data_IF_863481747896
#
_entry.id   IF_863481747896
#
_cell.length_a   1.000
_cell.length_b   1.000
_cell.length_c   1.000
_cell.angle_alpha   90.00
_cell.angle_beta   90.00
_cell.angle_gamma   90.00
#
_symmetry.space_group_name_H-M   'P 1'
#
loop_
_entity.id
_entity.type
_entity.pdbx_description
1 polymer ?
#
# COMPACT_ATOMS: atom_id res chain seq x y z
N UNK A 1 -42.08 1.22 -22.63
CA UNK A 1 -42.13 1.33 -21.44
C UNK A 1 -41.33 -0.18 -20.57
N UNK A 2 -40.20 0.24 -19.82
CA UNK A 2 -39.61 -0.55 -19.49
C UNK A 2 -39.82 -0.91 -18.25
N UNK A 3 -40.25 -1.82 -17.54
CA UNK A 3 -40.79 -2.48 -16.20
C UNK A 3 -39.52 -2.83 -15.62
N UNK A 4 -39.71 -1.76 -14.29
CA UNK A 4 -38.20 -2.33 -13.46
C UNK A 4 -38.67 -3.37 -12.49
N UNK A 5 -37.67 -4.01 -12.66
CA UNK A 5 -37.47 -5.28 -11.36
C UNK A 5 -37.29 -4.75 -10.06
N UNK A 6 -38.04 -5.14 -8.73
CA UNK A 6 -37.91 -4.75 -7.86
C UNK A 6 -37.46 -5.92 -6.71
N UNK A 7 -36.81 -6.66 -7.03
CA UNK A 7 -36.20 -7.61 -6.53
C UNK A 7 -34.72 -7.52 -7.09
N UNK A 8 -33.53 -7.57 -6.49
CA UNK A 8 -32.55 -7.43 -7.08
C UNK A 8 -31.58 -8.95 -6.66
N UNK A 9 -32.23 -9.82 -7.08
CA UNK A 9 -31.21 -11.22 -7.06
C UNK A 9 -30.96 -11.53 -8.83
N UNK A 10 -29.47 -11.02 -8.26
CA UNK A 10 -28.27 -11.12 -9.41
C UNK A 10 -28.39 -12.99 -9.82
N UNK A 11 -28.62 -13.21 -11.13
CA UNK A 11 -28.05 -14.43 -11.93
C UNK A 11 -27.14 -15.33 -11.50
N UNK A 12 -27.01 -16.24 -10.48
CA UNK A 12 -25.70 -16.61 -9.87
C UNK A 12 -25.65 -18.04 -11.34
N UNK A 13 -24.36 -17.83 -12.04
CA UNK A 13 -24.70 -18.59 -13.05
C UNK A 13 -24.77 -20.13 -12.89
N UNK A 14 -26.08 -21.01 -13.41
CA UNK A 14 -25.70 -22.12 -13.46
C UNK A 14 -25.38 -23.11 -14.70
N UNK A 15 -24.42 -23.83 -13.57
CA UNK A 15 -23.58 -25.03 -14.48
C UNK A 15 -24.50 -25.69 -15.78
N UNK A 16 -23.81 -25.99 -16.59
CA UNK A 16 -24.38 -27.20 -17.25
C UNK A 16 -23.21 -28.21 -17.77
N UNK A 17 -22.86 -29.17 -17.51
CA UNK A 17 -21.66 -30.22 -17.96
C UNK A 17 -22.44 -31.06 -18.58
N UNK A 18 -21.62 -32.02 -19.59
CA UNK A 18 -21.58 -33.04 -20.51
C UNK A 18 -21.46 -32.23 -21.72
N UNK A 19 -20.35 -32.87 -22.97
CA UNK A 19 -19.33 -34.08 -22.90
C UNK A 19 -18.97 -34.09 -23.90
N UNK A 20 -17.50 -34.56 -24.24
CA UNK A 20 -16.49 -35.37 -25.29
C UNK A 20 -16.51 -35.11 -26.04
N UNK A 21 -14.86 -34.70 -26.59
CA UNK A 21 -13.86 -35.64 -27.43
C UNK A 21 -12.61 -34.72 -28.05
N UNK A 22 -11.36 -34.96 -27.33
CA UNK A 22 -10.39 -35.15 -28.33
C UNK A 22 -9.66 -33.62 -28.45
N UNK A 23 -8.63 -33.48 -28.28
CA UNK A 23 -7.69 -32.19 -28.46
C UNK A 23 -6.64 -31.47 -27.53
N UNK A 24 -5.56 -31.96 -27.68
CA UNK A 24 -4.45 -30.72 -27.31
C UNK A 24 -4.62 -29.44 -26.45
N UNK A 25 -3.87 -29.47 -25.23
CA UNK A 25 -2.79 -28.65 -24.24
C UNK A 25 -3.19 -27.03 -25.23
N UNK A 26 -3.47 -26.33 -24.81
CA UNK A 26 -2.97 -24.72 -25.78
C UNK A 26 -1.49 -24.10 -24.50
N UNK A 27 -0.62 -24.00 -25.45
CA UNK A 27 0.38 -23.53 -24.97
C UNK A 27 0.10 -22.50 -23.82
N UNK A 28 0.97 -22.75 -23.07
CA UNK A 28 1.19 -21.08 -21.79
C UNK A 28 1.30 -19.93 -22.28
N UNK A 29 0.99 -18.89 -22.39
CA UNK A 29 0.28 -17.76 -22.93
C UNK A 29 1.55 -17.09 -22.65
N UNK A 30 2.71 -16.29 -23.49
CA UNK A 30 3.67 -15.60 -23.08
C UNK A 30 3.56 -14.33 -22.15
N UNK A 31 4.01 -14.11 -20.43
CA UNK A 31 3.78 -13.33 -20.29
C UNK A 31 4.18 -11.92 -20.76
N UNK A 32 3.17 -10.93 -20.87
CA UNK A 32 2.95 -9.73 -21.03
C UNK A 32 4.01 -9.06 -20.56
N UNK A 33 5.11 -9.00 -20.85
CA UNK A 33 6.63 -8.06 -20.39
C UNK A 33 5.80 -6.74 -20.76
N UNK A 34 5.08 -5.73 -19.87
CA UNK A 34 4.83 -4.50 -19.72
C UNK A 34 6.26 -4.20 -20.31
N UNK A 35 6.29 -3.55 -21.30
CA UNK A 35 7.44 -2.44 -21.38
C UNK A 35 7.68 -1.62 -20.28
N UNK A 36 8.54 -1.25 -19.99
CA UNK A 36 8.82 0.09 -18.89
C UNK A 36 8.66 1.54 -19.94
N UNK A 37 8.34 2.30 -19.88
CA UNK A 37 8.01 3.07 -20.74
C UNK A 37 8.95 3.89 -21.35
N UNK A 38 9.64 3.54 -22.31
CA UNK A 38 10.98 4.44 -22.79
C UNK A 38 10.85 6.06 -22.50
N UNK A 39 12.13 6.35 -21.96
CA UNK A 39 12.18 8.22 -21.73
C UNK A 39 11.42 8.88 -22.63
N UNK A 40 10.09 9.37 -22.06
CA UNK A 40 9.60 10.50 -22.81
C UNK A 40 10.52 11.54 -23.43
N UNK A 41 10.45 12.11 -24.56
CA UNK A 41 11.05 13.23 -25.39
C UNK A 41 11.01 14.32 -24.27
N UNK A 42 12.25 15.13 -24.04
CA UNK A 42 12.96 15.91 -23.54
C UNK A 42 12.20 17.24 -23.68
N UNK A 43 11.20 17.58 -23.10
CA UNK A 43 10.30 18.91 -22.77
C UNK A 43 11.71 19.54 -21.44
N UNK A 44 11.65 20.82 -21.84
CA UNK A 44 12.38 22.13 -21.13
C UNK A 44 11.79 22.39 -19.77
N UNK A 45 12.30 22.23 -18.99
CA UNK A 45 11.99 22.30 -17.46
C UNK A 45 11.84 23.59 -16.90
N UNK A 46 11.30 24.17 -17.34
CA UNK A 46 10.80 25.66 -17.16
C UNK A 46 9.25 26.20 -16.66
N UNK A 47 8.21 25.12 -17.14
CA UNK A 47 6.97 25.64 -17.02
C UNK A 47 5.70 24.53 -15.93
N UNK A 48 6.35 23.65 -15.20
CA UNK A 48 5.62 22.96 -14.43
C UNK A 48 5.68 23.23 -13.14
N UNK A 49 6.32 24.24 -12.80
CA UNK A 49 6.55 25.15 -11.26
C UNK A 49 5.35 25.55 -10.71
N UNK A 50 4.51 26.13 -11.54
CA UNK A 50 3.60 27.20 -11.59
C UNK A 50 2.39 27.12 -10.74
N UNK A 51 1.90 25.57 -9.90
CA UNK A 51 1.04 25.69 -9.21
C UNK A 51 0.93 25.14 -8.39
N UNK A 52 1.82 25.55 -7.17
CA UNK A 52 2.30 25.43 -5.45
C UNK A 52 1.17 26.14 -5.22
N UNK A 53 0.70 25.29 -4.42
CA UNK A 53 -0.18 26.04 -3.17
C UNK A 53 0.56 27.15 -2.51
N UNK A 54 -0.15 28.59 -2.54
CA UNK A 54 0.28 29.65 -1.92
C UNK A 54 -0.17 29.01 0.07
N UNK A 55 0.94 28.13 0.12
CA UNK A 55 0.86 28.17 2.13
C UNK A 55 1.77 29.75 2.40
N UNK A 56 0.92 30.21 3.72
CA UNK A 56 1.57 31.35 3.66
C UNK A 56 3.24 30.70 4.61
N UNK A 57 3.59 32.08 4.32
CA UNK A 57 5.48 31.44 4.25
C UNK A 57 5.67 32.19 5.88
N UNK A 58 6.08 30.34 6.21
CA UNK A 58 7.29 30.41 7.19
C UNK A 58 8.16 29.66 6.72
N UNK A 59 9.37 30.46 6.48
CA UNK A 59 10.06 29.45 5.67
C UNK A 59 10.57 28.32 6.29
N UNK A 60 11.52 27.60 5.45
CA UNK A 60 11.84 26.14 5.63
C UNK A 60 12.76 26.49 6.72
N UNK A 61 12.36 25.35 7.70
CA UNK A 61 13.34 25.54 9.46
C UNK A 61 14.69 25.88 8.67
N UNK A 62 15.37 26.07 9.24
CA UNK A 62 17.13 25.78 8.97
C UNK A 62 17.59 24.56 9.36
N UNK A 63 18.77 23.89 8.84
CA UNK A 63 19.20 22.80 9.00
C UNK A 63 19.97 22.92 9.89
N UNK A 64 20.36 22.17 10.54
CA UNK A 64 20.74 21.85 11.46
C UNK A 64 22.43 21.94 10.96
N UNK A 65 23.44 22.86 11.93
CA UNK A 65 24.59 23.13 11.82
C UNK A 65 25.27 21.95 11.27
N UNK A 66 26.41 22.03 10.70
CA UNK A 66 27.09 20.63 9.80
C UNK A 66 27.67 20.16 10.95
N UNK A 67 27.51 18.90 11.53
CA UNK A 67 28.57 17.62 12.44
C UNK A 67 29.80 18.39 12.63
N UNK A 68 30.21 18.55 13.68
CA UNK A 68 31.56 19.43 13.64
C UNK A 68 32.79 18.23 14.27
N UNK A 69 32.34 16.94 14.46
CA UNK A 69 33.00 15.88 14.62
C UNK A 69 33.33 14.93 13.79
N UNK A 70 34.34 14.15 14.17
CA UNK A 70 35.09 12.97 12.78
C UNK A 70 34.21 11.55 13.24
N UNK A 71 33.89 11.22 11.47
CA UNK A 71 33.07 9.80 11.75
C UNK A 71 33.85 8.98 12.61
N UNK A 72 33.22 7.65 12.76
CA UNK A 72 33.82 6.79 13.33
C UNK A 72 34.84 6.00 12.31
N UNK A 73 36.03 5.76 12.73
CA UNK A 73 37.05 5.40 11.99
C UNK A 73 36.31 3.77 11.04
N UNK A 74 35.68 3.40 12.09
CA UNK A 74 35.29 1.74 11.70
C UNK A 74 33.63 2.02 10.33
N UNK A 75 33.31 3.04 10.66
CA UNK A 75 31.81 3.52 9.98
C UNK A 75 33.13 3.82 8.46
N UNK A 76 33.45 4.82 8.75
CA UNK A 76 34.22 5.65 7.39
C UNK A 76 34.76 4.42 6.56
N UNK A 77 35.67 3.77 7.04
CA UNK A 77 36.49 2.40 6.59
C UNK A 77 35.53 1.57 5.95
N UNK A 78 34.21 1.24 5.90
CA UNK A 78 33.10 0.93 5.46
C UNK A 78 33.06 1.58 4.12
N UNK A 79 32.73 3.31 4.42
CA UNK A 79 32.13 3.79 3.44
C UNK A 79 33.20 3.80 2.18
N UNK A 80 34.74 3.98 2.85
CA UNK A 80 35.99 4.03 1.67
C UNK A 80 35.72 2.53 0.98
N UNK A 81 35.50 1.48 1.65
CA UNK A 81 35.59 0.33 0.82
C UNK A 81 34.52 0.29 0.04
N UNK A 82 33.19 0.57 0.42
CA UNK A 82 32.01 0.75 -0.44
C UNK A 82 32.60 1.45 -1.66
N UNK A 83 33.04 2.69 -1.79
CA UNK A 83 33.58 3.79 -2.87
C UNK A 83 34.25 3.08 -3.34
N UNK A 84 35.41 2.05 -3.13
CA UNK A 84 36.46 1.23 -3.98
C UNK A 84 35.65 0.42 -4.53
N UNK A 85 34.99 -0.38 -4.02
CA UNK A 85 34.00 -1.48 -4.86
C UNK A 85 33.64 -0.55 -6.25
N UNK A 86 32.58 0.51 -5.80
CA UNK A 86 32.27 1.13 -6.59
C UNK A 86 33.01 1.67 -8.03
N UNK A 87 33.89 2.11 -7.71
CA UNK A 87 35.13 2.87 -8.51
C UNK A 87 35.47 1.50 -9.70
N UNK A 88 35.77 0.42 -9.16
CA UNK A 88 35.89 -0.85 -9.95
C UNK A 88 34.86 -1.77 -10.58
N UNK A 89 33.86 -0.53 -10.76
CA UNK A 89 32.27 -1.08 -11.40
C UNK A 89 31.60 -2.22 -10.66
N UNK A 90 32.01 -2.76 -9.57
CA UNK A 90 30.98 -3.74 -8.20
C UNK A 90 29.89 -3.49 -7.86
N UNK A 91 29.09 -2.87 -8.67
CA UNK A 91 27.75 -2.71 -7.94
C UNK A 91 27.39 -3.90 -6.71
N UNK A 92 27.16 -3.38 -5.47
CA UNK A 92 26.14 -4.65 -5.04
C UNK A 92 24.92 -4.94 -4.69
N UNK A 93 24.21 -3.51 -5.24
CA UNK A 93 22.68 -3.84 -6.25
C UNK A 93 22.54 -4.73 -7.24
N UNK A 94 23.73 -4.78 -8.23
CA UNK A 94 23.27 -6.09 -8.96
C UNK A 94 23.97 -7.54 -8.44
N UNK A 95 24.79 -7.63 -7.38
CA UNK A 95 25.23 -8.80 -6.73
C UNK A 95 24.31 -9.55 -5.63
N UNK A 96 23.39 -8.25 -5.14
CA UNK A 96 22.45 -8.78 -4.31
C UNK A 96 20.73 -9.22 -5.44
N UNK A 97 21.00 -8.74 -6.29
CA UNK A 97 19.43 -9.12 -7.30
C UNK A 97 19.80 -10.13 -7.99
N UNK A 98 21.29 -10.40 -8.15
CA UNK A 98 21.38 -11.90 -8.92
C UNK A 98 21.50 -12.98 -8.20
N UNK A 99 21.04 -12.69 -6.31
CA UNK A 99 20.59 -13.91 -5.78
C UNK A 99 18.95 -14.45 -6.16
N UNK A 100 18.43 -15.52 -6.13
CA UNK A 100 17.67 -15.79 -5.93
C UNK A 100 16.43 -15.90 -5.02
N UNK A 101 17.21 -15.50 -3.77
CA UNK A 101 16.26 -15.37 -2.17
C UNK A 101 15.55 -13.85 -2.70
N UNK A 102 16.61 -12.98 -3.44
CA UNK A 102 16.02 -11.34 -3.09
C UNK A 102 15.26 -11.53 -3.96
N UNK A 103 14.43 -12.39 -4.97
CA UNK A 103 13.44 -12.16 -5.56
C UNK A 103 12.09 -13.13 -4.91
N UNK A 104 12.44 -13.73 -3.50
CA UNK A 104 11.63 -14.36 -2.46
C UNK A 104 10.42 -12.95 -2.35
N UNK A 105 9.63 -13.14 -2.21
CA UNK A 105 8.31 -12.04 -1.69
C UNK A 105 8.60 -12.16 0.04
N UNK A 106 8.85 -13.35 0.72
CA UNK A 106 9.44 -13.34 1.99
C UNK A 106 10.44 -12.77 2.51
N UNK A 107 11.23 -12.33 1.64
CA UNK A 107 12.88 -11.65 1.70
C UNK A 107 12.71 -10.28 2.91
N UNK A 108 11.73 -9.76 2.78
CA UNK A 108 11.38 -8.35 3.48
C UNK A 108 11.32 -8.93 4.97
N UNK A 109 10.51 -10.18 5.56
CA UNK A 109 9.41 -10.62 6.66
C UNK A 109 11.02 -10.81 7.30
N UNK A 110 11.79 -11.77 6.86
CA UNK A 110 13.14 -11.96 7.43
C UNK A 110 14.13 -11.22 7.74
N UNK A 111 14.60 -9.89 7.06
CA UNK A 111 14.95 -8.62 6.86
C UNK A 111 14.65 -8.28 8.12
N UNK A 112 13.42 -7.68 8.38
CA UNK A 112 12.57 -7.40 9.67
C UNK A 112 13.28 -8.12 10.67
N UNK A 113 12.69 -9.28 10.27
CA UNK A 113 13.30 -10.20 11.99
C UNK A 113 14.36 -10.40 12.11
N UNK A 114 15.63 -10.39 11.40
CA UNK A 114 17.31 -9.96 11.66
C UNK A 114 17.40 -8.62 12.37
N UNK A 115 17.08 -7.93 11.77
CA UNK A 115 17.46 -6.89 11.88
C UNK A 115 16.28 -6.06 13.24
N UNK A 116 15.36 -7.08 13.90
CA UNK A 116 14.52 -6.71 14.67
C UNK A 116 13.86 -5.07 14.35
N UNK A 117 13.49 -5.03 13.08
CA UNK A 117 13.42 -3.61 12.99
C UNK A 117 11.43 -3.32 12.90
N UNK A 118 11.37 -1.99 13.68
CA UNK A 118 10.16 -1.99 14.33
C UNK A 118 9.13 -1.75 12.79
N UNK A 119 8.62 -2.19 12.79
CA UNK A 119 7.97 -2.05 11.21
C UNK A 119 6.94 -0.55 11.32
N UNK A 120 6.55 -0.30 12.20
CA UNK A 120 5.20 0.96 12.54
C UNK A 120 6.16 1.68 13.04
N UNK A 121 7.57 1.92 12.94
CA UNK A 121 8.57 2.66 13.85
C UNK A 121 8.37 4.49 13.36
N UNK A 122 8.01 5.43 13.54
CA UNK A 122 8.78 6.76 12.96
C UNK A 122 9.63 7.22 13.68
N UNK A 123 10.26 8.11 12.94
CA UNK A 123 11.56 9.24 13.26
C UNK A 123 10.86 10.28 14.26
N UNK A 124 9.19 10.43 14.60
CA UNK A 124 8.71 11.53 15.45
C UNK A 124 9.07 10.69 16.66
N UNK A 125 9.17 11.79 17.27
CA UNK A 125 9.02 11.13 19.30
C UNK A 125 7.70 10.56 19.45
N UNK A 126 7.71 9.38 20.40
CA UNK A 126 6.54 9.02 21.04
C UNK A 126 5.16 9.54 21.38
N UNK A 127 5.62 10.53 21.93
CA UNK A 127 4.92 11.94 22.50
C UNK A 127 4.19 12.17 20.70
N UNK A 128 4.64 12.74 20.28
CA UNK A 128 3.71 13.01 18.98
C UNK A 128 2.78 11.89 18.17
N UNK A 129 4.03 10.58 17.78
CA UNK A 129 3.28 9.84 17.18
C UNK A 129 3.92 8.18 18.08
N UNK A 130 2.54 7.58 18.24
CA UNK A 130 2.71 6.39 18.95
C UNK A 130 1.86 5.40 17.94
N UNK A 131 2.39 4.27 17.32
CA UNK A 131 1.78 3.37 16.58
C UNK A 131 0.64 2.69 17.43
N UNK A 132 1.38 2.37 18.56
CA UNK A 132 0.96 1.39 19.68
C UNK A 132 0.01 2.03 20.89
N UNK A 133 -0.32 3.20 20.36
CA UNK A 133 -1.01 4.15 21.30
C UNK A 133 -2.80 4.09 21.61
N UNK A 134 -2.74 3.53 20.34
CA UNK A 134 -4.59 3.73 19.88
C UNK A 134 -4.72 1.99 21.27
N UNK A 135 -6.13 2.27 21.47
CA UNK A 135 -7.15 1.38 22.20
C UNK A 135 -7.24 -0.26 21.30
N UNK A 136 -6.79 -1.22 22.01
CA UNK A 136 -7.10 -2.21 21.28
C UNK A 136 -8.46 -2.60 20.53
N UNK A 137 -9.42 -1.62 20.74
CA UNK A 137 -11.13 -1.03 20.89
C UNK A 137 -11.07 -0.65 19.20
N UNK A 138 -9.81 -0.22 18.87
CA UNK A 138 -10.34 1.22 17.94
C UNK A 138 -9.47 0.66 16.64
N UNK A 139 -9.00 -0.89 16.72
CA UNK A 139 -8.54 -1.13 14.91
C UNK A 139 -9.80 -1.26 14.26
N UNK A 140 -9.92 -0.92 13.06
CA UNK A 140 -10.55 -0.93 11.93
C UNK A 140 -11.59 -2.22 12.09
N UNK A 141 -10.72 -3.45 12.24
CA UNK A 141 -12.09 -4.98 12.26
C UNK A 141 -12.44 -4.79 12.89
N UNK A 142 -12.58 -4.11 14.34
CA UNK A 142 -13.65 -4.01 15.57
C UNK A 142 -14.97 -3.03 15.29
N UNK A 143 -13.86 -1.72 14.61
CA UNK A 143 -14.86 -0.57 14.14
C UNK A 143 -16.20 -1.02 13.44
N UNK A 144 -15.71 -1.89 12.12
CA UNK A 144 -16.03 -2.27 11.06
C UNK A 144 -17.38 -3.64 11.90
N UNK A 145 -16.60 -4.32 12.78
CA UNK A 145 -18.03 -5.35 13.14
C UNK A 145 -18.92 -4.85 14.03
N UNK A 146 -18.81 -3.82 15.06
CA UNK A 146 -19.60 -2.85 15.78
C UNK A 146 -20.41 -2.28 14.54
N UNK A 147 -20.30 -1.47 13.74
CA UNK A 147 -20.89 -0.98 12.55
C UNK A 147 -21.76 -1.57 12.20
N UNK A 148 -21.40 -2.90 11.60
CA UNK A 148 -22.49 -3.90 11.44
C UNK A 148 -23.22 -4.63 12.25
N UNK A 149 -22.75 -5.08 12.98
CA UNK A 149 -23.96 -5.26 14.12
C UNK A 149 -25.20 -4.37 14.85
N UNK A 150 -24.55 -2.66 14.63
CA UNK A 150 -26.17 -1.76 14.62
C UNK A 150 -26.63 -1.55 13.62
N UNK A 151 -26.19 -2.11 12.38
CA UNK A 151 -27.23 -1.65 11.17
C UNK A 151 -27.90 -3.21 10.88
N UNK A 152 -27.75 -4.53 11.13
CA UNK A 152 -28.29 -5.65 11.28
C UNK A 152 -29.05 -5.31 12.47
N UNK A 153 -29.17 -4.91 13.79
CA UNK A 153 -30.04 -5.04 14.76
C UNK A 153 -31.27 -3.66 14.19
N UNK A 154 -30.80 -2.52 13.70
CA UNK A 154 -31.67 -1.21 13.10
C UNK A 154 -32.38 -2.30 11.95
N UNK A 155 -31.67 -2.95 10.69
CA UNK A 155 -32.51 -3.46 10.18
C UNK A 155 -33.50 -4.85 10.64
N UNK A 156 -33.28 -5.63 11.74
CA UNK A 156 -34.33 -5.94 12.64
C UNK A 156 -34.89 -5.39 13.02
N UNK A 157 -35.09 -4.14 13.51
CA UNK A 157 -36.03 -3.29 13.99
C UNK A 157 -36.73 -2.47 12.97
N UNK A 158 -36.64 -2.07 12.07
CA UNK A 158 -37.50 -2.00 11.01
C UNK A 158 -38.23 -2.86 10.00
N UNK A 159 -38.08 -4.31 10.22
CA UNK A 159 -38.75 -5.40 9.75
C UNK A 159 -39.98 -5.66 11.05
N UNK A 160 -39.55 -4.86 12.18
CA UNK A 160 -40.64 -5.54 12.88
C UNK A 160 -41.51 -4.10 13.01
N UNK A 161 -41.10 -2.26 13.09
CA UNK A 161 -41.42 -1.75 12.52
C UNK A 161 -41.12 -1.03 11.47
N UNK A 162 -42.07 -0.51 10.40
CA UNK A 162 -41.63 -0.15 8.86
C UNK A 162 -41.21 1.04 8.93
N UNK A 163 -42.03 1.91 9.58
CA UNK A 163 -41.89 3.75 10.42
C UNK A 163 -41.08 4.24 10.10
N UNK A 164 -40.34 3.29 10.84
CA UNK A 164 -38.47 3.27 11.81
C UNK A 164 -37.41 3.85 10.66
N UNK A 165 -37.89 3.56 9.56
CA UNK A 165 -36.70 3.37 8.40
C UNK A 165 -36.77 4.69 8.07
N UNK A 166 -37.28 5.45 7.97
CA UNK A 166 -37.19 7.17 7.58
C UNK A 166 -36.70 7.10 8.54
N UNK A 167 -36.36 7.01 10.08
CA UNK A 167 -35.89 7.64 11.13
C UNK A 167 -33.89 7.50 11.36
N UNK A 168 -33.69 6.58 10.01
CA UNK A 168 -32.35 6.25 9.81
C UNK A 168 -31.43 7.07 9.39
N UNK A 169 -30.38 7.24 10.63
CA UNK A 169 -29.40 8.87 10.39
C UNK A 169 -28.98 8.13 8.68
N UNK A 170 -28.45 9.20 7.94
CA UNK A 170 -27.97 9.38 6.91
C UNK A 170 -26.85 8.70 6.37
N UNK A 171 -25.90 8.15 7.53
CA UNK A 171 -24.31 7.66 7.86
C UNK A 171 -24.69 5.95 7.35
N UNK A 172 -26.30 5.58 6.95
CA UNK A 172 -26.36 4.08 6.68
C UNK A 172 -26.73 4.14 5.19
N UNK A 173 -27.07 5.48 4.12
CA UNK A 173 -26.93 4.65 2.72
C UNK A 173 -26.11 5.42 2.30
N UNK A 174 -25.28 4.25 1.81
CA UNK A 174 -24.34 4.01 0.48
C UNK A 174 -24.82 3.20 -0.32
#
# INVERSE_FOLDING_TARGET
MALWNPLGLAGYGSDSDESDAGGMSPPAAPYHTSPNPAPAPTEKPAQAEARAHERHGDGLPELPPLPTGACRPATQAKVDQYIAHTQRGLSFTASLRSKKEFDNPYILEKVVDYFSIEEMQSNMDKAKFNPYGYHVGDNYNRLALALRSEQEAFAQQCELNPTLRFTAPSSFAN
#
